data_IF_786735308121
#
_entry.id   IF_786735308121
#
_cell.length_a   1.000
_cell.length_b   1.000
_cell.length_c   1.000
_cell.angle_alpha   90.00
_cell.angle_beta   90.00
_cell.angle_gamma   90.00
#
_symmetry.space_group_name_H-M   'P 1'
#
loop_
_entity.id
_entity.type
_entity.pdbx_description
1 polymer ?
#
# COMPACT_ATOMS: atom_id res chain seq x y z
N UNK A 1 -8.87 20.51 -19.27
CA UNK A 1 -8.32 19.39 -18.80
C UNK A 1 -9.32 19.83 -17.12
N UNK A 2 -9.55 18.58 -16.46
CA UNK A 2 -10.25 18.47 -15.31
C UNK A 2 -9.23 17.97 -13.83
N UNK A 3 -8.81 18.67 -13.41
CA UNK A 3 -7.99 18.81 -12.00
C UNK A 3 -8.79 18.27 -11.46
N UNK A 4 -8.56 16.89 -10.75
CA UNK A 4 -9.10 16.11 -9.36
C UNK A 4 -8.09 16.27 -8.43
N UNK A 5 -8.06 17.12 -7.45
CA UNK A 5 -7.29 16.97 -6.50
C UNK A 5 -8.29 16.38 -5.13
N UNK A 6 -7.82 15.03 -4.56
CA UNK A 6 -8.84 14.82 -3.86
C UNK A 6 -9.14 15.93 -2.46
N UNK A 7 -10.22 16.29 -2.68
CA UNK A 7 -10.60 17.28 -1.51
C UNK A 7 -11.27 16.13 -0.73
N UNK A 8 -10.52 16.18 0.31
CA UNK A 8 -10.60 15.61 1.88
C UNK A 8 -11.98 16.11 2.39
N UNK A 9 -13.13 15.05 1.88
CA UNK A 9 -14.82 15.73 2.35
C UNK A 9 -14.71 15.04 3.76
N UNK A 10 -14.96 16.13 4.98
CA UNK A 10 -15.10 16.00 5.46
C UNK A 10 -16.79 15.19 5.78
N UNK A 11 -16.89 13.78 5.57
CA UNK A 11 -18.39 13.47 5.65
C UNK A 11 -18.44 12.20 6.62
N UNK A 12 -19.73 12.03 6.93
CA UNK A 12 -20.25 11.55 8.52
C UNK A 12 -20.03 9.46 8.08
N UNK A 13 -19.31 9.06 9.01
CA UNK A 13 -19.32 7.79 9.21
C UNK A 13 -20.90 7.14 8.63
N UNK A 14 -21.29 6.99 7.75
CA UNK A 14 -21.96 5.97 7.36
C UNK A 14 -21.38 4.33 7.12
N UNK A 15 -21.90 3.62 8.00
CA UNK A 15 -21.01 2.51 7.91
C UNK A 15 -20.40 1.38 7.14
N UNK A 16 -19.07 1.23 6.42
CA UNK A 16 -18.54 0.64 5.62
C UNK A 16 -19.48 -0.61 5.76
N UNK A 17 -20.12 -1.30 4.82
CA UNK A 17 -20.66 -2.58 4.93
C UNK A 17 -19.30 -3.34 4.00
N UNK A 18 -18.47 -3.10 4.64
CA UNK A 18 -17.10 -4.31 3.91
C UNK A 18 -17.26 -5.71 3.88
N UNK A 19 -18.16 -5.85 2.58
CA UNK A 19 -18.73 -7.18 2.34
C UNK A 19 -16.84 -8.08 2.07
N UNK A 20 -16.79 -9.12 3.29
CA UNK A 20 -15.73 -9.53 3.74
C UNK A 20 -14.53 -9.22 3.15
N UNK A 21 -13.03 -9.05 3.51
CA UNK A 21 -11.74 -8.82 3.37
C UNK A 21 -11.46 -9.97 2.07
N UNK A 22 -11.67 -9.75 0.99
CA UNK A 22 -10.85 -10.49 -0.14
C UNK A 22 -9.77 -10.69 0.15
N UNK A 23 -9.06 -12.28 -0.13
CA UNK A 23 -7.80 -12.43 0.15
C UNK A 23 -6.84 -12.35 -1.26
N UNK A 24 -7.71 -12.26 -2.26
CA UNK A 24 -7.07 -11.77 -4.18
C UNK A 24 -7.86 -10.94 -4.81
N UNK A 25 -7.96 -9.91 -5.18
CA UNK A 25 -8.32 -9.25 -6.31
C UNK A 25 -7.83 -9.52 -7.81
N UNK A 26 -8.21 -9.86 -8.59
CA UNK A 26 -7.94 -9.26 -10.07
C UNK A 26 -8.14 -8.21 -10.67
N UNK A 27 -6.91 -7.42 -10.89
CA UNK A 27 -7.37 -6.25 -11.83
C UNK A 27 -6.37 -6.50 -13.31
N UNK A 28 -7.06 -6.12 -14.25
CA UNK A 28 -6.40 -6.98 -15.42
C UNK A 28 -5.43 -8.17 -15.72
N UNK A 29 -4.58 -8.21 -15.97
CA UNK A 29 -3.66 -9.48 -15.71
C UNK A 29 -2.94 -10.31 -14.54
N UNK A 30 -3.51 -8.98 -13.31
CA UNK A 30 -2.65 -8.92 -12.62
C UNK A 30 -3.57 -9.37 -10.97
N UNK A 31 -2.98 -10.60 -10.43
CA UNK A 31 -3.93 -10.87 -9.39
C UNK A 31 -3.10 -9.88 -8.25
N UNK A 32 -3.67 -9.27 -7.21
CA UNK A 32 -3.68 -8.89 -6.06
C UNK A 32 -3.95 -9.57 -4.85
N UNK A 33 -2.78 -9.52 -3.73
CA UNK A 33 -3.25 -10.78 -2.43
C UNK A 33 -2.83 -9.54 -1.40
N UNK A 34 -2.92 -9.67 -0.32
CA UNK A 34 -2.86 -9.12 1.30
C UNK A 34 -1.38 -9.65 1.29
N UNK A 35 -0.33 -8.61 1.81
CA UNK A 35 1.20 -8.99 2.22
C UNK A 35 2.09 -8.28 1.09
N UNK A 36 1.39 -8.33 -0.81
CA UNK A 36 1.66 -7.90 -1.96
C UNK A 36 2.04 -6.64 -1.38
N UNK A 37 3.29 -6.29 -1.84
CA UNK A 37 4.38 -5.24 -1.77
C UNK A 37 4.00 -4.28 -3.63
N UNK A 38 3.58 -2.86 -3.44
CA UNK A 38 3.57 -1.93 -4.73
C UNK A 38 3.98 -1.55 -4.31
N UNK A 39 4.06 -0.67 -5.71
CA UNK A 39 4.47 0.81 -5.94
C UNK A 39 3.52 1.96 -6.22
N UNK A 40 3.71 2.87 -5.75
CA UNK A 40 2.37 4.04 -6.34
C UNK A 40 3.45 5.33 -6.44
N UNK A 41 3.03 6.12 -7.28
CA UNK A 41 3.47 7.56 -7.99
C UNK A 41 2.70 8.11 -7.45
N UNK A 42 3.54 9.31 -6.59
CA UNK A 42 3.07 10.39 -6.85
C UNK A 42 2.38 11.48 -7.96
N UNK A 43 2.00 12.96 -8.18
CA UNK A 43 1.43 13.25 -9.17
C UNK A 43 2.68 14.26 -9.78
N UNK A 44 3.80 14.50 -8.67
CA UNK A 44 5.36 14.98 -9.08
C UNK A 44 6.20 14.04 -9.91
N UNK A 45 5.83 12.48 -9.40
CA UNK A 45 6.93 11.54 -10.19
C UNK A 45 7.22 10.69 -9.38
N UNK A 46 7.48 10.96 -8.13
CA UNK A 46 8.14 10.23 -7.16
C UNK A 46 7.54 8.62 -6.92
N UNK A 47 8.35 7.89 -6.45
CA UNK A 47 7.72 6.58 -6.63
C UNK A 47 7.80 6.16 -4.85
N UNK A 48 6.71 5.68 -4.49
CA UNK A 48 6.85 4.98 -3.17
C UNK A 48 6.42 3.77 -2.76
N UNK A 49 6.77 2.96 -1.76
CA UNK A 49 6.12 1.19 -1.69
C UNK A 49 5.60 1.28 -0.34
N UNK A 50 4.54 0.85 -0.79
CA UNK A 50 3.78 0.09 0.15
C UNK A 50 3.18 -1.27 0.29
N UNK A 51 2.70 -2.06 1.36
CA UNK A 51 2.30 -3.12 1.46
C UNK A 51 0.73 -3.23 2.00
N UNK A 52 -0.20 -3.81 0.76
CA UNK A 52 -1.08 -4.45 0.64
C UNK A 52 -1.76 -4.75 2.13
N UNK A 53 -2.63 -3.91 2.50
CA UNK A 53 -3.26 -4.56 4.07
C UNK A 53 -4.46 -5.21 4.00
N UNK A 54 -5.15 -4.74 3.17
CA UNK A 54 -6.49 -4.86 3.17
C UNK A 54 -7.05 -4.68 1.51
N UNK A 55 -8.14 -5.75 0.94
CA UNK A 55 -8.61 -5.73 -0.37
C UNK A 55 -10.08 -5.30 -0.02
N UNK A 56 -10.85 -4.25 -1.35
CA UNK A 56 -12.10 -4.03 -1.30
C UNK A 56 -12.74 -4.03 -2.35
N UNK A 57 -13.68 -3.86 -2.61
CA UNK A 57 -14.78 -2.99 -3.83
C UNK A 57 -15.15 -2.27 -2.95
N UNK A 58 -15.40 -1.32 -3.62
CA UNK A 58 -16.46 -0.10 -3.65
C UNK A 58 -18.01 -0.37 -3.56
N UNK A 59 -18.57 0.73 -3.39
CA UNK A 59 -19.94 0.54 -3.96
C UNK A 59 -20.56 0.95 -5.37
N UNK A 60 -19.44 1.16 -6.07
CA UNK A 60 -19.58 1.22 -7.74
C UNK A 60 -18.82 -0.03 -8.36
N UNK A 61 -18.63 -0.90 -7.99
CA UNK A 61 -17.27 -1.95 -8.09
C UNK A 61 -16.38 -1.75 -8.49
N UNK A 62 -15.92 -0.42 -7.90
CA UNK A 62 -14.11 -0.22 -8.19
C UNK A 62 -13.43 -1.03 -7.32
N UNK A 63 -12.06 -1.49 -7.60
CA UNK A 63 -11.11 -2.49 -7.24
C UNK A 63 -10.12 -1.29 -6.63
N UNK A 64 -10.22 -1.89 -4.60
CA UNK A 64 -9.65 -0.63 -4.10
C UNK A 64 -8.84 -1.68 -3.10
N UNK A 65 -7.76 -1.12 -2.17
CA UNK A 65 -6.58 -1.09 -1.33
C UNK A 65 -6.66 -0.89 -0.12
N UNK A 66 -6.48 -1.01 0.64
CA UNK A 66 -5.89 -0.11 1.75
C UNK A 66 -4.40 -1.14 2.03
N UNK A 67 -3.40 0.49 2.06
CA UNK A 67 -1.91 0.21 2.06
C UNK A 67 -1.57 0.38 3.95
N UNK A 68 -0.44 -0.28 4.02
CA UNK A 68 0.47 0.66 5.21
C UNK A 68 1.90 0.74 4.58
N UNK A 69 2.37 1.91 4.55
CA UNK A 69 3.37 2.73 3.90
C UNK A 69 5.09 2.01 4.38
N UNK A 70 5.60 1.76 3.00
CA UNK A 70 7.11 1.55 3.85
C UNK A 70 7.87 2.88 3.76
N UNK A 71 8.70 2.77 4.60
CA UNK A 71 9.28 3.92 4.64
C UNK A 71 11.06 3.54 4.73
N UNK A 72 11.74 4.03 3.48
CA UNK A 72 13.33 4.09 3.06
C UNK A 72 14.29 4.26 4.49
N UNK A 73 14.94 3.40 4.70
CA UNK A 73 15.67 3.59 6.06
C UNK A 73 17.48 4.38 6.02
N UNK A 74 17.43 4.22 4.58
CA UNK A 74 18.67 4.69 4.04
C UNK A 74 18.13 5.54 3.22
N UNK A 75 19.19 6.78 2.53
CA UNK A 75 18.72 6.96 1.31
C UNK A 75 18.93 6.40 0.05
N UNK A 76 17.84 6.22 -1.00
CA UNK A 76 17.88 4.95 -1.92
C UNK A 76 17.87 6.13 -3.17
N UNK A 77 18.56 5.48 -4.29
CA UNK A 77 18.70 6.16 -5.36
C UNK A 77 17.39 5.55 -5.93
N UNK A 78 16.52 6.21 -6.87
CA UNK A 78 15.30 5.86 -7.88
C UNK A 78 15.53 4.61 -8.79
N UNK A 79 16.99 4.92 -8.96
CA UNK A 79 17.21 3.60 -10.08
C UNK A 79 17.56 2.33 -9.73
N UNK A 80 17.63 2.11 -8.07
CA UNK A 80 18.27 0.81 -7.60
C UNK A 80 16.52 0.01 -7.40
N UNK A 81 17.13 -1.23 -7.56
CA UNK A 81 15.73 -2.13 -7.16
C UNK A 81 15.26 -2.10 -6.34
N UNK A 82 13.53 -2.49 -5.79
CA UNK A 82 13.23 -2.20 -4.35
C UNK A 82 13.92 -3.69 -3.63
N UNK A 83 14.26 -3.09 -2.06
CA UNK A 83 14.73 -4.38 -1.05
C UNK A 83 14.30 -4.12 -0.21
N UNK A 84 13.68 -4.82 0.31
CA UNK A 84 12.53 -5.10 1.35
C UNK A 84 13.46 -4.97 2.41
N UNK A 85 14.79 -5.34 3.19
CA UNK A 85 15.80 -4.84 3.81
C UNK A 85 16.21 -3.49 4.05
N UNK A 86 16.19 -2.67 3.19
CA UNK A 86 15.97 -0.98 3.08
C UNK A 86 15.09 -0.41 3.80
N UNK A 87 13.70 -1.19 3.83
CA UNK A 87 12.37 -0.42 4.43
C UNK A 87 11.97 -1.12 5.92
N UNK A 88 11.73 -0.08 6.45
CA UNK A 88 10.23 -0.61 7.94
C UNK A 88 8.98 0.01 7.69
N UNK A 89 8.06 -0.49 8.03
CA UNK A 89 6.86 -0.24 8.29
C UNK A 89 6.79 1.77 8.70
N UNK A 90 6.16 1.78 7.89
CA UNK A 90 5.39 3.48 8.01
C UNK A 90 4.27 3.58 8.43
N UNK A 91 3.25 4.58 8.48
CA UNK A 91 2.10 5.12 8.51
C UNK A 91 1.16 3.77 8.30
N UNK A 92 0.23 3.30 8.58
CA UNK A 92 -1.01 3.18 8.04
C UNK A 92 -2.06 4.01 7.73
N UNK A 93 -2.52 3.15 6.39
CA UNK A 93 -3.93 4.70 5.79
C UNK A 93 -5.00 4.23 6.11
N UNK A 94 -5.70 4.71 6.71
CA UNK A 94 -7.47 4.33 6.55
C UNK A 94 -8.58 4.58 5.80
N UNK A 95 -7.79 5.12 4.38
CA UNK A 95 -8.50 5.25 2.98
C UNK A 95 -8.32 4.45 2.34
N UNK A 96 -9.42 4.24 1.30
CA UNK A 96 -9.76 2.76 0.50
C UNK A 96 -8.76 3.75 -0.62
N UNK A 97 -7.48 2.92 -1.31
CA UNK A 97 -6.70 3.63 -2.97
C UNK A 97 -7.65 2.82 -3.68
N UNK A 98 -7.38 3.12 -4.74
CA UNK A 98 -7.53 2.78 -6.12
C UNK A 98 -6.68 1.87 -6.31
N UNK A 99 -6.86 0.62 -6.71
CA UNK A 99 -5.81 -0.51 -7.45
C UNK A 99 -5.06 0.39 -8.99
N UNK A 100 -5.60 0.76 -9.50
CA UNK A 100 -5.28 1.23 -10.55
C UNK A 100 -4.30 2.46 -10.09
N UNK A 101 -3.67 3.07 -8.61
CA UNK A 101 -2.79 3.89 -8.88
C UNK A 101 -1.79 2.86 -8.13
N UNK A 102 -1.89 1.70 -8.23
CA UNK A 102 -1.07 0.28 -7.95
C UNK A 102 -0.06 -0.58 -8.56
N UNK A 103 0.75 -0.23 -8.77
CA UNK A 103 1.99 -1.99 -9.24
C UNK A 103 2.57 -2.69 -8.89
N UNK A 104 2.02 -3.97 -8.88
CA UNK A 104 2.85 -4.82 -7.95
C UNK A 104 4.23 -4.46 -7.94
N UNK A 105 4.89 -4.69 -7.32
CA UNK A 105 6.74 -4.99 -7.23
C UNK A 105 6.95 -6.49 -6.76
N UNK A 106 6.18 -6.93 -5.77
CA UNK A 106 6.78 -8.27 -5.71
C UNK A 106 5.91 -8.85 -4.22
N UNK A 107 6.06 -9.99 -4.83
CA UNK A 107 4.48 -11.04 -3.85
C UNK A 107 5.69 -11.36 -2.35
N UNK A 108 4.54 -10.67 -1.59
CA UNK A 108 5.37 -11.18 0.10
C UNK A 108 4.38 -11.14 1.31
N UNK A 109 4.31 -12.31 2.11
CA UNK A 109 3.37 -12.35 2.96
C UNK A 109 2.99 -11.22 3.95
N UNK A 110 2.09 -11.66 4.68
CA UNK A 110 1.59 -10.07 5.37
C UNK A 110 2.03 -10.08 6.68
N UNK A 111 2.63 -10.96 7.15
CA UNK A 111 3.38 -10.45 8.58
C UNK A 111 4.94 -10.87 8.06
N UNK A 112 5.45 -10.22 6.86
CA UNK A 112 7.20 -10.09 6.61
C UNK A 112 7.46 -8.86 7.75
N UNK A 113 6.92 -8.13 7.49
CA UNK A 113 7.49 -6.36 7.91
C UNK A 113 6.66 -6.44 9.21
N UNK A 114 6.22 -7.39 10.12
CA UNK A 114 5.52 -7.29 11.46
C UNK A 114 7.08 -7.59 12.60
N UNK A 115 7.11 -6.69 13.19
CA UNK A 115 8.00 -7.11 14.70
C UNK A 115 8.11 -8.48 14.94
N UNK A 116 8.80 -9.70 14.68
CA UNK A 116 9.08 -11.09 15.14
C UNK A 116 9.46 -10.54 16.82
N UNK A 117 8.50 -10.28 17.56
CA UNK A 117 8.84 -9.65 19.39
C UNK A 117 9.81 -9.77 19.62
N UNK A 118 10.75 -8.30 19.04
CA UNK A 118 12.28 -8.00 19.16
C UNK A 118 11.95 -6.89 20.57
N UNK A 119 12.63 -7.01 21.46
CA UNK A 119 12.92 -6.45 22.73
C UNK A 119 14.18 -5.42 22.01
N UNK A 120 14.22 -5.52 20.51
CA UNK A 120 15.34 -4.54 20.36
C UNK A 120 15.31 -3.89 19.13
N UNK A 121 15.58 -2.87 18.46
CA UNK A 121 15.69 -2.09 17.48
C UNK A 121 16.32 -2.26 16.28
N UNK A 122 15.32 -2.38 14.94
CA UNK A 122 16.22 -2.25 13.97
C UNK A 122 16.81 -1.67 13.43
N UNK A 123 18.06 -1.96 13.58
CA UNK A 123 19.29 -1.31 12.64
C UNK A 123 19.49 -1.42 11.16
N UNK A 124 18.26 -0.47 10.68
CA UNK A 124 18.83 -0.42 9.08
C UNK A 124 20.56 -0.22 8.69
N UNK A 125 20.85 -0.74 7.85
CA UNK A 125 22.39 -0.90 7.36
C UNK A 125 23.11 0.61 7.32
N UNK A 126 24.33 0.51 7.28
CA UNK A 126 25.79 1.73 7.20
C UNK A 126 25.60 3.03 6.31
#
# INVERSE_FOLDING_TARGET
MKNRYYHASSGKSAGLRTRSRRHVLKKHDVDYRVGDIVSVMDVEGGTYYAQIRGLAVDYKGDSCCVLTWLIPTCDHDESENFRPEDYILGMEEDVLRDIDCCTLVCRCPADYFRPLASPYFIRPCN
#
